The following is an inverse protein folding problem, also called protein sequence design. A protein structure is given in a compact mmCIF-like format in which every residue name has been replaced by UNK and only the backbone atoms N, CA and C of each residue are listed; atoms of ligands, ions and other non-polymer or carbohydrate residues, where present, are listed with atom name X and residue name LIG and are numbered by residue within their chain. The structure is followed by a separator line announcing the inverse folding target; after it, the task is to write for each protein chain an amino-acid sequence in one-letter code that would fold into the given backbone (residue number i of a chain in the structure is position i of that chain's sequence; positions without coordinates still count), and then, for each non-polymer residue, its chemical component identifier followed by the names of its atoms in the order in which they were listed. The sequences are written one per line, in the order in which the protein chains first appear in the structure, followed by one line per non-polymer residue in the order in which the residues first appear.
data_IF_957848204609
#
_entry.id   IF_957848204609
#
_cell.length_a   1.000
_cell.length_b   1.000
_cell.length_c   1.000
_cell.angle_alpha   90.00
_cell.angle_beta   90.00
_cell.angle_gamma   90.00
#
_symmetry.space_group_name_H-M   'P 1'
#
loop_
_entity.id
_entity.type
_entity.pdbx_description
1 polymer ?
#
# COMPACT_ATOMS: atom_id res chain seq x y z
N UNK A 1 -11.27 19.29 -49.24
CA UNK A 1 -9.78 19.03 -49.44
C UNK A 1 -9.49 19.91 -47.66
N UNK A 2 -9.92 19.35 -46.93
CA UNK A 2 -9.80 19.67 -45.51
C UNK A 2 -7.87 19.63 -45.13
N UNK A 3 -7.00 18.91 -46.05
CA UNK A 3 -5.84 18.36 -45.40
C UNK A 3 -4.54 19.78 -46.10
N UNK A 4 -5.68 20.65 -47.31
CA UNK A 4 -5.28 21.64 -47.37
C UNK A 4 -5.14 22.96 -46.53
N UNK A 5 -5.81 22.86 -45.73
CA UNK A 5 -6.04 23.89 -44.40
C UNK A 5 -4.62 24.24 -43.13
N UNK A 6 -3.88 22.87 -43.78
CA UNK A 6 -2.63 22.77 -42.29
C UNK A 6 -1.49 22.83 -43.07
N UNK A 7 -1.24 22.83 -44.27
CA UNK A 7 0.16 22.53 -45.28
C UNK A 7 1.09 24.00 -45.29
N UNK A 8 0.78 25.09 -44.90
CA UNK A 8 1.33 26.28 -44.99
C UNK A 8 2.49 25.97 -44.45
N UNK A 9 3.88 26.15 -44.83
CA UNK A 9 4.66 26.00 -43.57
C UNK A 9 5.45 27.05 -42.58
N UNK A 10 5.00 28.49 -43.02
CA UNK A 10 4.95 29.58 -42.23
C UNK A 10 3.78 29.93 -40.93
N UNK A 11 2.89 29.23 -41.31
CA UNK A 11 1.79 29.85 -40.01
C UNK A 11 2.04 29.83 -38.73
N UNK A 12 1.78 30.85 -37.82
CA UNK A 12 1.84 30.72 -36.61
C UNK A 12 1.22 29.90 -35.79
N UNK A 13 1.26 28.77 -34.62
CA UNK A 13 0.19 28.22 -33.73
C UNK A 13 -1.52 29.19 -33.81
N UNK A 14 -0.93 30.15 -33.69
CA UNK A 14 -2.23 31.32 -33.11
C UNK A 14 -3.57 30.96 -34.68
N UNK A 15 -2.67 30.62 -36.00
CA UNK A 15 -3.63 30.83 -37.41
C UNK A 15 -4.08 29.03 -37.36
N UNK A 16 -3.57 28.06 -36.96
CA UNK A 16 -4.22 26.91 -36.73
C UNK A 16 -5.46 26.77 -36.12
N UNK A 17 -4.83 27.44 -34.77
CA UNK A 17 -5.99 26.76 -33.71
C UNK A 17 -7.83 27.80 -34.07
N UNK A 18 -7.79 29.01 -34.92
CA UNK A 18 -8.78 29.39 -35.21
C UNK A 18 -9.51 28.71 -35.96
N UNK A 19 -8.59 27.58 -37.50
CA UNK A 19 -9.20 26.72 -38.00
C UNK A 19 -9.62 25.64 -37.77
N UNK A 20 -9.16 25.09 -36.34
CA UNK A 20 -9.87 23.84 -35.95
C UNK A 20 -11.51 23.78 -35.05
N UNK A 21 -12.29 23.27 -35.58
CA UNK A 21 -13.60 23.48 -35.51
C UNK A 21 -14.14 21.70 -35.64
N UNK A 22 -13.67 21.14 -35.55
CA UNK A 22 -13.95 19.19 -35.18
C UNK A 22 -12.48 18.71 -34.89
N UNK A 23 -12.85 17.23 -34.16
CA UNK A 23 -12.46 16.46 -33.54
C UNK A 23 -11.19 16.25 -34.58
N UNK A 24 -11.54 15.96 -35.56
CA UNK A 24 -11.13 15.64 -36.91
C UNK A 24 -9.94 16.56 -37.07
N UNK A 25 -10.25 18.06 -37.84
CA UNK A 25 -9.42 19.15 -37.24
C UNK A 25 -8.04 18.96 -35.94
N UNK A 26 -8.34 18.62 -35.45
CA UNK A 26 -7.35 18.42 -33.75
C UNK A 26 -6.17 17.61 -34.16
N UNK A 27 -7.26 16.34 -34.59
CA UNK A 27 -6.09 15.26 -35.28
C UNK A 27 -5.68 15.47 -36.17
N UNK A 28 -5.95 16.25 -37.20
CA UNK A 28 -5.44 16.55 -38.42
C UNK A 28 -4.14 17.58 -38.03
N UNK A 29 -4.44 18.92 -36.83
CA UNK A 29 -3.21 19.91 -36.81
C UNK A 29 -2.20 18.80 -35.98
N UNK A 30 -2.70 17.85 -35.07
CA UNK A 30 -1.85 17.11 -34.13
C UNK A 30 -0.74 16.46 -35.34
N UNK A 31 -1.13 15.82 -35.96
CA UNK A 31 -0.45 14.50 -36.81
C UNK A 31 0.50 15.25 -37.77
N UNK A 32 0.06 16.88 -38.06
CA UNK A 32 0.67 17.20 -39.25
C UNK A 32 1.73 18.25 -38.55
N UNK A 33 1.44 18.90 -37.71
CA UNK A 33 2.14 20.12 -36.97
C UNK A 33 2.64 19.16 -35.25
N UNK A 34 2.72 17.97 -34.84
CA UNK A 34 3.11 17.48 -33.49
C UNK A 34 4.59 18.78 -33.57
N UNK A 35 5.53 18.79 -34.22
CA UNK A 35 6.92 19.64 -34.21
C UNK A 35 6.54 21.04 -33.57
N UNK A 36 5.34 21.67 -33.25
CA UNK A 36 4.95 23.25 -32.75
C UNK A 36 4.04 22.98 -31.66
N UNK A 37 3.89 21.57 -30.98
CA UNK A 37 2.92 20.94 -30.15
C UNK A 37 3.71 20.56 -29.08
N UNK A 38 4.25 21.56 -28.07
CA UNK A 38 5.29 20.94 -26.60
C UNK A 38 4.42 21.21 -25.70
N UNK A 39 3.81 20.23 -25.34
CA UNK A 39 3.69 19.55 -23.88
C UNK A 39 3.26 20.69 -23.11
N UNK A 40 4.09 21.94 -22.80
CA UNK A 40 3.38 22.90 -21.65
C UNK A 40 2.61 24.12 -22.04
N UNK A 41 2.56 23.83 -23.39
CA UNK A 41 2.10 25.12 -24.37
C UNK A 41 0.68 24.66 -25.16
N UNK A 42 -0.05 24.03 -25.26
CA UNK A 42 -1.21 23.31 -25.43
C UNK A 42 -2.35 24.14 -25.18
N UNK A 43 -3.02 25.14 -26.47
CA UNK A 43 -4.03 25.88 -26.79
C UNK A 43 -5.07 24.75 -25.68
N UNK A 44 -5.68 25.77 -25.01
CA UNK A 44 -7.18 25.15 -24.48
C UNK A 44 -8.15 23.95 -25.52
N UNK A 45 -8.27 24.38 -26.39
CA UNK A 45 -9.08 23.91 -27.71
C UNK A 45 -8.42 22.27 -28.16
N UNK A 46 -6.73 22.17 -28.17
CA UNK A 46 -6.08 21.04 -28.34
C UNK A 46 -5.98 20.13 -26.73
N UNK A 47 -6.07 21.21 -25.87
CA UNK A 47 -5.73 20.59 -24.64
C UNK A 47 -6.80 19.64 -24.11
N UNK A 48 -7.59 18.38 -24.78
CA UNK A 48 -8.04 17.39 -24.80
C UNK A 48 -7.68 16.49 -24.18
N UNK A 49 -7.49 15.51 -22.98
CA UNK A 49 -6.91 14.63 -22.08
C UNK A 49 -5.97 13.94 -23.25
N UNK A 50 -6.92 13.06 -24.34
CA UNK A 50 -6.56 11.98 -25.17
C UNK A 50 -5.61 12.89 -26.23
N UNK A 51 -4.77 14.11 -26.45
CA UNK A 51 -4.26 14.73 -27.11
C UNK A 51 -2.69 14.87 -26.00
N UNK A 52 -2.52 15.16 -25.04
CA UNK A 52 -1.89 15.43 -24.24
C UNK A 52 -1.45 13.50 -24.03
N UNK A 53 -1.92 12.80 -23.97
CA UNK A 53 -1.35 11.59 -23.90
C UNK A 53 -0.58 11.07 -25.16
N UNK A 54 -1.41 11.58 -25.98
CA UNK A 54 -0.59 11.24 -27.53
C UNK A 54 0.65 11.66 -27.80
N UNK A 55 0.95 13.31 -26.98
CA UNK A 55 1.81 13.69 -26.97
C UNK A 55 3.21 13.31 -26.38
N UNK A 56 2.83 12.78 -24.76
CA UNK A 56 3.59 11.63 -23.97
C UNK A 56 3.94 10.59 -25.40
N UNK A 57 3.03 9.92 -25.20
CA UNK A 57 3.50 8.51 -25.75
C UNK A 57 4.23 9.29 -27.69
N UNK A 58 4.49 10.19 -28.40
CA UNK A 58 5.23 11.05 -29.62
C UNK A 58 6.42 10.90 -28.89
N UNK A 59 7.02 11.82 -27.54
CA UNK A 59 7.77 12.62 -26.88
C UNK A 59 8.89 10.95 -26.73
N UNK A 60 8.06 10.16 -26.07
CA UNK A 60 8.91 8.58 -25.66
C UNK A 60 9.28 8.41 -26.74
N UNK A 61 8.96 7.97 -28.01
CA UNK A 61 8.83 7.82 -29.06
C UNK A 61 10.19 7.54 -29.52
N UNK A 62 10.14 9.34 -29.78
CA UNK A 62 11.47 9.95 -30.43
C UNK A 62 12.52 10.15 -29.53
N UNK A 63 12.82 9.51 -28.34
CA UNK A 63 13.54 9.76 -27.19
C UNK A 63 15.21 9.41 -28.42
N UNK A 64 15.69 9.96 -27.70
CA UNK A 64 17.26 9.98 -28.22
C UNK A 64 17.52 8.47 -27.14
N UNK A 65 18.78 7.74 -27.42
CA UNK A 65 19.08 6.96 -26.68
C UNK A 65 19.09 6.73 -25.16
N UNK A 66 20.13 7.88 -24.77
CA UNK A 66 20.18 8.23 -23.54
C UNK A 66 19.16 8.62 -23.04
N UNK A 67 17.99 9.49 -23.31
CA UNK A 67 16.86 9.67 -22.93
C UNK A 67 15.82 8.36 -22.44
N UNK A 68 15.71 7.23 -23.86
CA UNK A 68 15.51 6.17 -23.65
C UNK A 68 15.88 5.46 -21.95
N UNK A 69 17.39 5.33 -21.97
CA UNK A 69 17.91 4.98 -21.20
C UNK A 69 17.90 5.38 -19.89
N UNK A 70 17.80 6.62 -19.11
CA UNK A 70 17.20 7.83 -18.22
C UNK A 70 15.65 7.13 -17.97
N UNK A 71 14.90 7.09 -19.04
CA UNK A 71 13.82 6.73 -18.81
C UNK A 71 13.53 5.38 -18.46
N UNK A 72 13.92 3.92 -18.79
CA UNK A 72 13.85 2.98 -18.47
C UNK A 72 14.78 2.82 -16.99
N UNK A 73 15.52 2.80 -16.83
CA UNK A 73 16.08 3.47 -15.32
C UNK A 73 15.45 3.99 -14.06
N UNK A 74 15.00 5.35 -14.75
CA UNK A 74 13.40 5.64 -13.76
C UNK A 74 12.27 4.73 -13.67
N UNK A 75 11.89 4.08 -14.24
CA UNK A 75 11.00 2.76 -14.45
C UNK A 75 11.52 1.76 -13.30
N UNK A 76 12.72 1.69 -13.75
CA UNK A 76 13.31 0.06 -13.27
C UNK A 76 13.47 0.65 -11.45
N UNK A 77 13.62 1.96 -11.52
CA UNK A 77 13.83 2.05 -9.63
C UNK A 77 12.79 2.60 -9.07
N UNK A 78 11.62 2.63 -9.76
CA UNK A 78 10.38 2.88 -9.31
C UNK A 78 9.84 1.55 -8.69
N UNK A 79 9.65 0.60 -9.87
CA UNK A 79 9.62 -0.87 -9.69
C UNK A 79 10.82 -1.31 -8.59
N UNK A 80 11.85 -1.82 -8.11
CA UNK A 80 12.61 -2.02 -7.15
C UNK A 80 12.06 -1.12 -6.11
N UNK A 81 12.18 -0.01 -5.53
CA UNK A 81 11.59 0.82 -4.24
C UNK A 81 10.03 0.36 -4.28
N UNK A 82 8.94 -0.27 -4.91
CA UNK A 82 8.07 -0.92 -4.67
C UNK A 82 7.98 -2.41 -4.23
N UNK A 83 9.02 -2.83 -5.25
CA UNK A 83 9.16 -4.45 -4.59
C UNK A 83 9.93 -4.22 -3.09
N UNK A 84 10.54 -3.57 -3.25
CA UNK A 84 11.10 -3.58 -1.97
C UNK A 84 10.72 -3.07 -0.46
N UNK A 85 9.57 -2.07 -0.52
CA UNK A 85 8.49 -1.58 -0.03
C UNK A 85 8.14 -3.08 0.58
N UNK A 86 7.61 -3.47 -0.41
CA UNK A 86 6.31 -4.76 -0.28
C UNK A 86 6.65 -5.65 0.16
N UNK A 87 8.15 -6.02 0.35
CA UNK A 87 9.32 -7.36 0.78
C UNK A 87 9.00 -6.62 2.27
N UNK A 88 9.44 -5.29 2.34
CA UNK A 88 9.51 -5.32 4.01
C UNK A 88 8.12 -5.15 4.74
N UNK A 89 7.37 -4.78 4.22
CA UNK A 89 5.77 -4.85 5.00
C UNK A 89 5.83 -6.07 5.16
N UNK A 90 5.72 -8.00 4.13
CA UNK A 90 5.22 -8.84 4.12
C UNK A 90 6.55 -9.26 5.28
N UNK A 91 7.80 -8.98 5.13
CA UNK A 91 8.26 -9.81 6.27
C UNK A 91 8.21 -8.95 7.88
N UNK A 92 7.54 -7.63 7.88
CA UNK A 92 7.19 -7.02 9.55
C UNK A 92 5.75 -7.66 9.84
N UNK A 93 4.68 -7.99 8.76
CA UNK A 93 3.60 -8.33 9.19
C UNK A 93 3.74 -10.22 9.33
N UNK A 94 4.97 -10.94 8.97
CA UNK A 94 5.06 -12.17 9.11
C UNK A 94 6.23 -12.26 10.64
N UNK A 95 6.78 -11.36 10.88
CA UNK A 95 7.80 -11.07 12.14
C UNK A 95 6.76 -10.99 13.00
N UNK A 96 5.51 -9.66 13.16
CA UNK A 96 4.64 -9.18 14.23
C UNK A 96 3.47 -10.57 14.72
N UNK A 97 2.93 -11.47 13.35
CA UNK A 97 2.57 -12.77 13.46
C UNK A 97 2.85 -13.58 14.28
N UNK A 98 4.51 -14.14 14.17
CA UNK A 98 4.54 -14.97 14.84
C UNK A 98 5.40 -14.56 16.00
N UNK A 99 5.39 -13.56 16.95
CA UNK A 99 6.00 -12.44 17.90
C UNK A 99 4.17 -12.98 18.31
N UNK A 100 3.50 -12.08 18.00
CA UNK A 100 2.06 -12.20 18.79
C UNK A 100 1.59 -13.55 18.98
N UNK A 101 2.50 -14.75 18.03
CA UNK A 101 1.40 -15.54 18.08
C UNK A 101 2.26 -16.57 19.44
N UNK A 102 3.64 -16.35 19.82
CA UNK A 102 4.85 -16.95 20.37
C UNK A 102 4.02 -16.27 21.97
N UNK A 103 3.75 -14.74 21.97
CA UNK A 103 3.49 -14.31 22.94
C UNK A 103 2.45 -14.69 23.65
N UNK A 104 1.06 -14.68 22.68
CA UNK A 104 0.09 -14.77 23.57
C UNK A 104 0.08 -15.96 23.89
N UNK A 105 0.15 -17.49 22.88
CA UNK A 105 1.21 -18.95 23.41
C UNK A 105 1.57 -18.95 24.75
N UNK A 106 2.32 -18.21 24.96
CA UNK A 106 3.32 -18.08 26.37
C UNK A 106 2.33 -17.62 27.71
N UNK A 107 1.59 -16.53 27.36
CA UNK A 107 0.76 -15.56 28.34
C UNK A 107 -0.46 -16.56 28.53
N UNK A 108 -1.16 -16.90 27.51
CA UNK A 108 -2.23 -18.00 28.07
C UNK A 108 -1.83 -19.50 28.30
N UNK A 109 -0.68 -19.76 27.78
CA UNK A 109 -0.24 -20.91 29.29
C UNK A 109 0.08 -20.64 30.24
N UNK A 110 0.50 -19.36 30.33
CA UNK A 110 0.62 -18.96 32.16
C UNK A 110 -0.58 -19.33 32.57
N UNK A 111 -1.32 -18.10 32.34
CA UNK A 111 -2.47 -17.68 32.33
C UNK A 111 -3.91 -19.23 32.88
N UNK A 112 -3.59 -19.81 31.86
CA UNK A 112 -4.45 -21.57 32.05
C UNK A 112 -4.11 -22.13 33.15
N UNK A 113 -2.88 -22.41 33.35
CA UNK A 113 -1.76 -22.99 34.48
C UNK A 113 -2.19 -22.47 35.37
N UNK A 114 -2.53 -21.04 36.13
CA UNK A 114 -2.49 -20.66 37.33
C UNK A 114 -4.16 -20.26 37.33
N UNK A 115 -5.35 -20.56 36.64
CA UNK A 115 -6.13 -20.52 36.56
C UNK A 115 -6.93 -22.12 36.74
N UNK A 116 -6.28 -23.03 36.22
CA UNK A 116 -5.88 -24.77 36.15
C UNK A 116 -5.64 -24.80 37.74
N UNK A 117 -4.73 -24.30 38.37
CA UNK A 117 -4.45 -24.42 39.83
C UNK A 117 -4.94 -24.02 40.91
N UNK A 118 -5.81 -22.57 40.54
CA UNK A 118 -6.96 -21.89 41.74
C UNK A 118 -8.51 -22.74 41.67
N UNK A 119 -8.91 -23.39 40.32
CA UNK A 119 -9.81 -24.14 40.24
C UNK A 119 -10.44 -25.29 40.85
N UNK A 120 -9.16 -26.11 41.16
CA UNK A 120 -8.31 -26.92 41.75
C UNK A 120 -8.71 -27.00 43.30
N UNK A 121 -7.94 -25.77 43.35
CA UNK A 121 -7.88 -25.94 44.78
C UNK A 121 -9.21 -24.73 45.21
N UNK A 122 -10.17 -24.30 44.95
CA UNK A 122 -11.40 -24.11 44.92
C UNK A 122 -12.01 -25.13 45.21
N UNK A 123 -12.50 -25.80 43.85
CA UNK A 123 -12.55 -27.53 44.40
C UNK A 123 -12.19 -28.23 45.65
N UNK A 124 -11.36 -28.10 45.89
CA UNK A 124 -10.67 -29.04 47.14
C UNK A 124 -10.99 -27.57 48.37
N UNK A 125 -11.36 -26.72 48.63
CA UNK A 125 -12.07 -25.81 49.52
C UNK A 125 -13.37 -25.84 49.90
N UNK A 126 -14.27 -26.24 48.55
CA UNK A 126 -14.96 -27.38 48.64
C UNK A 126 -15.57 -28.35 49.59
N UNK A 127 -14.58 -29.21 49.03
CA UNK A 127 -14.52 -30.77 49.70
C UNK A 127 -14.22 -30.40 51.50
N UNK A 128 -13.88 -29.38 51.56
CA UNK A 128 -13.25 -28.97 53.35
C UNK A 128 -11.95 -30.30 53.56
N UNK A 129 -11.36 -29.84 52.42
CA UNK A 129 -9.91 -30.73 52.64
C UNK A 129 -8.98 -29.61 53.38
N UNK A 130 -8.18 -30.34 54.06
CA UNK A 130 -7.42 -29.51 55.14
C UNK A 130 -6.19 -28.80 54.35
N UNK A 131 -6.18 -27.50 54.51
CA UNK A 131 -5.04 -26.40 53.95
C UNK A 131 -3.67 -27.17 53.77
N UNK A 132 -3.02 -27.76 54.69
CA UNK A 132 -1.83 -28.64 54.77
C UNK A 132 -1.58 -29.20 53.63
N UNK A 133 -2.70 -30.07 53.04
CA UNK A 133 -3.14 -30.99 52.21
C UNK A 133 -3.22 -30.09 50.31
N UNK A 134 -3.88 -29.41 50.68
CA UNK A 134 -4.17 -28.34 48.97
C UNK A 134 -3.04 -27.65 49.32
N UNK A 135 -2.63 -27.09 50.11
CA UNK A 135 -0.43 -26.58 49.63
C UNK A 135 0.19 -27.48 49.20
N UNK A 136 0.19 -28.53 49.26
CA UNK A 136 0.80 -29.63 48.84
C UNK A 136 0.91 -29.80 47.42
N UNK A 137 -0.06 -30.29 47.19
CA UNK A 137 -0.79 -30.94 46.08
C UNK A 137 -1.06 -29.22 44.68
N UNK A 138 -1.70 -28.32 45.27
CA UNK A 138 -1.63 -27.09 44.33
C UNK A 138 -0.29 -26.34 44.46
N UNK A 139 0.67 -26.19 45.32
CA UNK A 139 1.67 -25.65 45.92
C UNK A 139 1.33 -24.32 45.41
N UNK A 140 0.36 -23.24 45.66
CA UNK A 140 0.08 -22.15 46.24
C UNK A 140 0.53 -21.81 47.23
N UNK A 141 0.88 -20.58 46.86
CA UNK A 141 0.68 -19.65 48.63
C UNK A 141 0.11 -19.57 49.15
N UNK A 142 0.60 -20.22 50.67
CA UNK A 142 -0.48 -19.71 51.87
C UNK A 142 -1.48 -18.46 51.90
N UNK A 143 -0.74 -17.01 51.64
CA UNK A 143 -1.40 -15.71 50.79
C UNK A 143 -3.09 -15.90 49.76
N UNK A 144 -2.38 -17.03 48.88
CA UNK A 144 -3.40 -16.96 47.72
C UNK A 144 -4.39 -18.05 47.94
N UNK A 145 -4.21 -19.22 49.13
CA UNK A 145 -4.89 -20.01 49.37
C UNK A 145 -5.98 -18.66 50.54
N UNK A 146 -5.59 -18.22 51.52
CA UNK A 146 -6.45 -17.07 52.02
C UNK A 146 -6.98 -16.63 51.20
N UNK A 147 -6.41 -15.90 50.38
CA UNK A 147 -7.27 -14.80 49.51
C UNK A 147 -8.23 -15.65 48.93
N UNK A 148 -8.23 -16.97 48.27
CA UNK A 148 -9.06 -17.64 47.92
C UNK A 148 -10.68 -17.68 48.47
N UNK A 149 -10.17 -18.04 50.07
CA UNK A 149 -11.74 -18.52 51.23
C UNK A 149 -11.65 -17.12 51.20
N UNK A 150 -11.60 -16.10 51.77
CA UNK A 150 -12.00 -14.47 51.71
C UNK A 150 -12.88 -14.39 50.40
N UNK A 151 -12.80 -14.67 49.17
CA UNK A 151 -13.62 -14.28 48.27
C UNK A 151 -14.62 -14.95 47.85
N UNK A 152 -14.86 -16.17 49.09
CA UNK A 152 -15.89 -16.76 49.45
C UNK A 152 -16.92 -16.31 50.45
N UNK A 153 -16.25 -15.33 51.43
CA UNK A 153 -17.01 -15.22 52.69
C UNK A 153 -18.44 -14.26 52.47
#
# INVERSE_FOLDING_TARGET
MELKKFIESHADLSTYISKIKSTLDMWVAFLTRHDLLKGKRLPKKLGAEEVKKALEVLEIMNFSQDEREAYDNHLKWLMIEANTLKKYEEKGKAIGMAEGKAIGMAEGKALGMEEGIESVAISMIEQQLPDALILSVTRISKARLTALRSKRK
#
